data_IF_365022667424
#
_entry.id   IF_365022667424
#
_cell.length_a   1.000
_cell.length_b   1.000
_cell.length_c   1.000
_cell.angle_alpha   90.00
_cell.angle_beta   90.00
_cell.angle_gamma   90.00
#
_symmetry.space_group_name_H-M   'P 1'
#
loop_
_entity.id
_entity.type
_entity.pdbx_description
1 polymer ?
#
# COMPACT_ATOMS: atom_id res chain seq x y z
N UNK A 1 -8.63 15.72 -12.55
CA UNK A 1 -8.95 15.01 -11.55
C UNK A 1 -8.06 15.15 -10.47
N UNK A 2 -8.85 15.26 -9.17
CA UNK A 2 -7.84 15.86 -7.76
C UNK A 2 -6.91 14.22 -7.55
N UNK A 3 -5.72 14.33 -7.03
CA UNK A 3 -4.91 13.55 -6.86
C UNK A 3 -5.26 12.71 -4.98
N UNK A 4 -6.19 12.01 -5.09
CA UNK A 4 -6.28 11.49 -3.88
C UNK A 4 -5.58 10.35 -3.16
N UNK A 5 -5.19 10.14 -1.98
CA UNK A 5 -4.17 9.80 -1.32
C UNK A 5 -4.75 9.16 0.32
N UNK A 6 -4.76 7.84 -0.01
CA UNK A 6 -5.53 7.20 0.98
C UNK A 6 -4.39 6.83 2.34
N UNK A 7 -4.58 7.39 3.51
CA UNK A 7 -3.40 6.66 4.41
C UNK A 7 -4.24 5.22 4.76
N UNK A 8 -3.16 4.45 5.15
CA UNK A 8 -3.39 3.03 5.69
C UNK A 8 -2.28 3.24 7.28
N UNK A 9 -2.38 2.36 7.93
CA UNK A 9 -1.56 2.32 9.39
C UNK A 9 -1.60 0.64 9.77
N UNK A 10 -1.81 -0.16 8.55
CA UNK A 10 -1.29 -1.64 9.21
C UNK A 10 -1.22 -2.11 7.75
N UNK A 11 -1.18 -3.77 7.48
CA UNK A 11 -1.37 -4.30 6.59
C UNK A 11 -2.59 -4.90 6.16
N UNK A 12 -3.34 -5.05 7.40
CA UNK A 12 -4.96 -5.30 6.95
C UNK A 12 -5.56 -4.08 6.57
N UNK A 13 -5.30 -3.30 7.14
CA UNK A 13 -6.08 -1.39 6.36
C UNK A 13 -5.72 -1.30 4.84
N UNK A 14 -4.69 -2.06 4.53
CA UNK A 14 -3.79 -1.65 3.15
C UNK A 14 -5.01 -3.10 2.66
N UNK A 15 -5.17 -4.08 2.80
CA UNK A 15 -5.72 -5.20 2.54
C UNK A 15 -7.71 -4.96 2.36
N UNK A 16 -7.87 -4.14 3.08
CA UNK A 16 -9.40 -3.68 3.41
C UNK A 16 -9.62 -2.74 2.07
N UNK A 17 -8.75 -1.95 1.80
CA UNK A 17 -8.60 -1.19 1.14
C UNK A 17 -9.01 -1.87 0.02
N UNK A 18 -7.97 -2.62 -0.75
CA UNK A 18 -7.76 -3.14 -1.84
C UNK A 18 -9.27 -4.30 -2.25
N UNK A 19 -9.68 -5.23 -1.55
CA UNK A 19 -11.21 -6.33 -1.32
C UNK A 19 -11.82 -5.52 -1.45
N UNK A 20 -12.12 -3.99 -1.16
CA UNK A 20 -13.54 -3.12 -1.46
C UNK A 20 -13.48 -1.93 -2.15
N UNK A 21 -11.90 -2.50 -3.15
CA UNK A 21 -11.99 -1.67 -4.76
C UNK A 21 -11.57 -0.10 -4.61
N UNK A 22 -11.86 0.23 -2.94
CA UNK A 22 -11.44 1.47 -2.67
C UNK A 22 -10.12 2.49 -3.54
N UNK A 23 -9.02 1.54 -3.63
CA UNK A 23 -8.01 2.15 -4.17
C UNK A 23 -8.24 2.60 -5.55
N UNK A 24 -8.83 2.65 -6.14
CA UNK A 24 -9.33 2.40 -7.87
C UNK A 24 -9.28 4.35 -8.18
N UNK A 25 -8.35 4.34 -8.95
CA UNK A 25 -7.55 5.67 -9.24
C UNK A 25 -7.16 6.31 -8.25
N UNK A 26 -6.94 5.90 -6.89
CA UNK A 26 -5.80 6.36 -5.57
C UNK A 26 -4.62 6.04 -5.72
N UNK A 27 -4.20 6.90 -5.12
CA UNK A 27 -2.47 6.40 -4.45
C UNK A 27 -2.72 5.84 -2.92
N UNK A 28 -1.66 5.52 -2.46
CA UNK A 28 -1.78 4.40 -1.39
C UNK A 28 -0.51 4.73 -0.72
N UNK A 29 -0.54 5.52 0.75
CA UNK A 29 0.79 5.25 1.98
C UNK A 29 0.42 4.97 3.42
N UNK A 30 1.43 4.13 3.13
CA UNK A 30 1.52 3.27 4.52
C UNK A 30 2.30 3.37 5.31
N UNK A 31 1.94 3.61 6.52
CA UNK A 31 2.23 4.28 7.96
C UNK A 31 2.82 3.31 8.92
N UNK A 32 3.09 2.17 8.44
CA UNK A 32 3.69 1.03 9.34
C UNK A 32 4.91 0.64 8.31
N UNK A 33 5.85 -0.29 9.01
CA UNK A 33 7.14 -0.80 9.21
C UNK A 33 6.30 -1.59 8.03
N UNK A 34 7.40 -1.65 6.88
CA UNK A 34 7.30 -2.52 5.95
C UNK A 34 8.00 -3.52 5.12
N UNK A 35 8.69 -4.43 4.92
CA UNK A 35 9.27 -5.46 4.81
C UNK A 35 9.51 -5.31 3.50
N UNK A 36 10.92 -5.33 2.56
CA UNK A 36 11.40 -5.12 1.50
C UNK A 36 10.67 -6.50 0.56
N UNK A 37 10.60 -7.76 1.46
CA UNK A 37 10.32 -8.66 0.85
C UNK A 37 8.46 -8.34 0.04
N UNK A 38 7.76 -7.58 1.49
CA UNK A 38 6.22 -7.49 1.47
C UNK A 38 6.02 -6.17 0.02
N UNK A 39 6.82 -5.06 0.17
CA UNK A 39 6.91 -4.25 -0.67
C UNK A 39 6.57 -4.40 -2.31
N UNK A 40 7.12 -5.59 -2.75
CA UNK A 40 7.03 -5.98 -3.96
C UNK A 40 5.66 -6.76 -4.41
N UNK A 41 4.63 -7.50 -3.37
CA UNK A 41 3.46 -8.25 -3.50
C UNK A 41 2.38 -6.88 -3.33
N UNK A 42 2.53 -5.91 -2.49
CA UNK A 42 1.44 -4.62 -2.01
C UNK A 42 1.67 -4.23 -3.16
N UNK A 43 2.67 -3.84 -4.08
CA UNK A 43 2.55 -2.97 -4.71
C UNK A 43 1.43 -3.49 -6.37
N UNK A 44 1.98 -4.79 -6.31
CA UNK A 44 1.46 -5.35 -7.18
C UNK A 44 0.01 -5.71 -7.23
N UNK A 45 -0.78 -6.06 -5.80
CA UNK A 45 -2.12 -6.09 -5.47
C UNK A 45 -2.71 -4.46 -5.39
N UNK A 46 -1.90 -3.29 -5.47
CA UNK A 46 -2.63 -2.39 -5.68
C UNK A 46 -2.75 -2.12 -7.00
N UNK A 47 -1.61 -2.18 -7.97
CA UNK A 47 -2.00 -2.53 -9.43
C UNK A 47 -3.00 -3.25 -9.79
N UNK A 48 -3.46 -4.39 -9.40
CA UNK A 48 -4.25 -5.13 -9.89
C UNK A 48 -5.39 -5.06 -9.64
N UNK A 49 -5.77 -3.87 -8.71
CA UNK A 49 -6.84 -3.33 -8.47
C UNK A 49 -7.20 -1.71 -8.91
N UNK A 50 -6.47 -1.62 -9.82
CA UNK A 50 -6.36 -0.35 -10.92
C UNK A 50 -5.81 0.70 -9.62
N UNK A 51 -5.02 1.12 -8.55
CA UNK A 51 -4.47 2.02 -7.71
C UNK A 51 -3.45 2.41 -8.70
N UNK A 52 -2.95 3.82 -8.46
CA UNK A 52 -1.81 4.37 -8.77
C UNK A 52 -0.47 4.34 -8.44
N UNK A 53 -0.29 4.00 -7.50
CA UNK A 53 1.26 4.22 -6.53
C UNK A 53 1.03 3.66 -5.22
N UNK A 54 2.09 3.36 -4.60
CA UNK A 54 2.19 2.79 -2.90
C UNK A 54 3.44 3.65 -2.83
N UNK A 55 3.39 4.23 -1.74
CA UNK A 55 4.24 4.30 -0.76
C UNK A 55 4.50 3.83 0.59
N UNK A 56 5.44 4.00 1.66
CA UNK A 56 5.32 3.07 2.67
C UNK A 56 6.51 4.53 3.65
N UNK A 57 5.99 5.03 5.06
CA UNK A 57 6.91 5.46 5.80
C UNK A 57 8.10 5.22 6.07
N UNK A 58 8.52 3.90 6.03
CA UNK A 58 9.40 2.78 6.27
C UNK A 58 9.45 1.37 5.69
N UNK A 59 10.60 2.01 4.71
CA UNK A 59 11.10 0.37 4.39
C UNK A 59 12.44 -0.58 4.91
N UNK A 60 11.91 -1.72 5.33
CA UNK A 60 13.26 -2.46 6.16
C UNK A 60 13.71 -3.63 5.71
N UNK A 61 15.04 -3.93 4.98
CA UNK A 61 15.61 -5.23 4.87
C UNK A 61 14.25 -6.15 5.59
N UNK A 62 14.43 -7.33 5.27
CA UNK A 62 13.87 -8.37 5.93
C UNK A 62 14.78 -8.79 6.96
N UNK A 63 14.32 -9.10 8.29
CA UNK A 63 15.02 -9.86 9.54
C UNK A 63 15.82 -8.74 10.02
N UNK A 64 15.42 -7.60 10.31
CA UNK A 64 15.92 -5.90 11.01
C UNK A 64 14.52 -5.40 11.90
N UNK A 65 14.23 -6.24 12.88
CA UNK A 65 13.07 -5.75 13.37
C UNK A 65 14.00 -5.63 15.36
#
# INVERSE_FOLDING_TARGET
MERITLICNSMQSFMDLCENDLVTSCFVHCTFIVELSDFKWMERRLKDKSGNGLSVTKLVKDGYY
#
